data_IF_581921779188
#
_entry.id   IF_581921779188
#
_cell.length_a   1.000
_cell.length_b   1.000
_cell.length_c   1.000
_cell.angle_alpha   90.00
_cell.angle_beta   90.00
_cell.angle_gamma   90.00
#
_symmetry.space_group_name_H-M   'P 1'
#
loop_
_entity.id
_entity.type
_entity.pdbx_description
1 polymer ?
#
# COMPACT_ATOMS: atom_id res chain seq x y z
N UNK A 1 21.32 21.08 1.63
CA UNK A 1 21.72 19.14 1.21
C UNK A 1 20.63 18.16 1.83
N UNK A 2 19.93 18.32 2.42
CA UNK A 2 18.92 17.24 3.33
C UNK A 2 17.37 17.84 1.81
N UNK A 3 16.77 18.59 2.15
CA UNK A 3 15.47 18.75 1.56
C UNK A 3 16.02 18.16 0.27
N UNK A 4 16.78 18.03 -0.61
CA UNK A 4 17.34 17.33 -2.01
C UNK A 4 16.91 16.08 -1.65
N UNK A 5 17.92 15.48 -0.61
CA UNK A 5 17.60 13.81 -0.53
C UNK A 5 15.60 13.39 -0.13
N UNK A 6 15.48 14.13 0.77
CA UNK A 6 13.87 14.15 0.64
C UNK A 6 12.95 14.01 -0.28
N UNK A 7 13.09 14.96 -1.45
CA UNK A 7 12.24 15.29 -2.24
C UNK A 7 12.96 13.79 -2.91
N UNK A 8 14.14 13.40 -3.29
CA UNK A 8 14.41 12.51 -4.33
C UNK A 8 13.77 11.21 -3.32
N UNK A 9 13.28 10.84 -2.11
CA UNK A 9 12.77 9.98 -1.68
C UNK A 9 11.39 9.80 -2.00
N UNK A 10 10.48 11.11 -1.80
CA UNK A 10 9.35 11.22 -1.83
C UNK A 10 8.63 10.95 -3.10
N UNK A 11 9.60 11.19 -4.31
CA UNK A 11 9.55 10.86 -5.80
C UNK A 11 10.06 9.17 -6.22
N UNK A 12 11.12 8.95 -5.51
CA UNK A 12 11.23 7.85 -5.74
C UNK A 12 9.64 6.44 -4.98
N UNK A 13 9.58 7.05 -3.59
CA UNK A 13 8.43 6.04 -3.02
C UNK A 13 7.37 6.74 -3.69
N UNK A 14 6.88 7.55 -4.32
CA UNK A 14 5.29 7.37 -5.73
C UNK A 14 5.80 6.95 -6.42
N UNK A 15 6.78 6.62 -6.92
CA UNK A 15 7.08 5.67 -8.05
C UNK A 15 6.98 4.27 -8.03
N UNK A 16 7.42 3.97 -6.73
CA UNK A 16 7.01 2.25 -6.25
C UNK A 16 5.64 2.28 -6.20
N UNK A 17 4.73 3.18 -5.26
CA UNK A 17 3.88 2.82 -5.09
C UNK A 17 3.10 3.07 -6.35
N UNK A 18 2.91 3.51 -7.29
CA UNK A 18 2.51 3.60 -8.82
C UNK A 18 2.63 1.94 -9.64
N UNK A 19 3.96 1.10 -9.46
CA UNK A 19 4.22 -0.04 -9.76
C UNK A 19 3.91 -0.67 -8.95
N UNK A 20 3.44 -0.83 -7.91
CA UNK A 20 2.61 -1.39 -6.87
C UNK A 20 0.85 -1.61 -7.22
N UNK A 21 0.55 -0.40 -7.52
CA UNK A 21 -0.76 -0.27 -8.08
C UNK A 21 -1.39 -0.65 -9.38
N UNK A 22 -0.38 -0.55 -10.06
CA UNK A 22 -0.45 -1.00 -11.42
C UNK A 22 -0.62 -3.08 -11.23
N UNK A 23 0.57 -3.63 -10.38
CA UNK A 23 0.81 -4.85 -10.17
C UNK A 23 -0.58 -5.38 -9.48
N UNK A 24 -1.27 -4.41 -8.39
CA UNK A 24 -2.37 -5.03 -8.25
C UNK A 24 -3.38 -5.19 -8.90
N UNK A 25 -4.03 -3.94 -9.68
CA UNK A 25 -4.69 -4.60 -10.65
C UNK A 25 -4.57 -5.57 -12.10
N UNK A 26 -3.17 -5.77 -12.04
CA UNK A 26 -3.18 -6.61 -13.16
C UNK A 26 -2.89 -7.72 -12.79
N UNK A 27 -2.69 -8.12 -12.00
CA UNK A 27 -2.95 -9.03 -11.26
C UNK A 27 -4.76 -9.93 -10.56
N UNK A 28 -5.36 -8.86 -9.95
CA UNK A 28 -6.52 -9.18 -9.82
C UNK A 28 -7.45 -10.12 -10.53
N UNK A 29 -6.82 -9.99 -12.06
CA UNK A 29 -7.26 -10.94 -13.17
C UNK A 29 -6.89 -12.39 -13.28
N UNK A 30 -6.06 -12.30 -12.70
CA UNK A 30 -5.02 -13.74 -12.77
C UNK A 30 -5.57 -14.62 -11.22
N UNK A 31 -5.91 -13.56 -10.32
CA UNK A 31 -6.33 -14.77 -9.21
C UNK A 31 -7.55 -15.22 -8.70
N UNK A 32 -7.72 -16.43 -8.45
CA UNK A 32 -8.72 -17.63 -8.34
C UNK A 32 -9.98 -17.00 -7.55
N UNK A 33 -11.06 -17.24 -7.67
CA UNK A 33 -11.77 -16.79 -7.21
C UNK A 33 -11.95 -17.03 -5.72
N UNK A 34 -12.96 -16.79 -4.76
CA UNK A 34 -13.42 -17.13 -3.67
C UNK A 34 -12.47 -16.25 -2.49
N UNK A 35 -11.79 -16.98 -1.60
CA UNK A 35 -11.41 -16.46 -0.13
C UNK A 35 -10.15 -15.56 -0.50
N UNK A 36 -9.28 -16.14 -1.67
CA UNK A 36 -8.06 -15.64 -1.87
C UNK A 36 -8.53 -14.25 -2.61
N UNK A 37 -9.89 -14.16 -3.35
CA UNK A 37 -10.19 -12.97 -4.29
C UNK A 37 -10.64 -11.92 -3.27
N UNK A 38 -11.38 -12.71 -2.67
CA UNK A 38 -11.57 -11.69 -1.38
C UNK A 38 -10.78 -10.68 -0.83
N UNK A 39 -9.68 -11.49 -0.87
CA UNK A 39 -8.16 -10.85 0.63
C UNK A 39 -7.89 -9.45 -0.59
N UNK A 40 -7.43 -10.45 -1.93
CA UNK A 40 -6.95 -9.50 -2.89
C UNK A 40 -7.92 -8.54 -2.92
N UNK A 41 -9.10 -8.27 -3.08
CA UNK A 41 -9.66 -6.79 -3.56
C UNK A 41 -9.73 -6.40 -2.17
N UNK A 42 -9.48 -6.34 -0.63
CA UNK A 42 -9.33 -5.83 0.11
C UNK A 42 -7.74 -5.09 0.04
N UNK A 43 -6.99 -6.00 -0.33
CA UNK A 43 -5.49 -5.81 -0.42
C UNK A 43 -4.87 -4.47 -1.68
N UNK A 44 -5.77 -4.55 -3.11
CA UNK A 44 -6.53 -3.44 -3.54
C UNK A 44 -6.35 -2.39 -3.18
N UNK A 45 -7.93 -2.25 -2.21
CA UNK A 45 -8.28 -0.97 -1.71
C UNK A 45 -6.98 -0.03 -0.93
N UNK A 46 -6.17 -1.20 -0.25
CA UNK A 46 -5.16 -0.50 0.94
C UNK A 46 -4.15 0.00 0.13
N UNK A 47 -4.04 -0.77 -1.25
CA UNK A 47 -2.66 0.05 -1.79
C UNK A 47 -3.09 0.67 -2.80
N UNK A 48 -4.30 0.93 -2.77
CA UNK A 48 -5.09 2.37 -3.79
C UNK A 48 -4.85 3.54 -2.72
N UNK A 49 -5.07 3.70 -1.77
CA UNK A 49 -5.22 3.99 -0.36
C UNK A 49 -4.01 4.79 -0.21
N UNK A 50 -3.22 3.62 0.17
CA UNK A 50 -1.49 4.37 0.34
C UNK A 50 -1.12 5.09 -0.96
N UNK A 51 -1.41 4.30 -1.85
CA UNK A 51 -0.86 5.43 -3.13
C UNK A 51 -1.48 6.89 -2.91
N UNK A 52 -2.51 7.26 -2.76
CA UNK A 52 -2.87 8.42 -2.79
C UNK A 52 -2.42 8.98 -1.53
N UNK A 53 -2.21 8.58 -0.33
CA UNK A 53 -1.22 9.29 0.81
C UNK A 53 -0.15 9.40 0.80
N UNK A 54 0.74 8.62 -0.61
CA UNK A 54 1.71 9.08 -0.83
C UNK A 54 2.25 10.19 -1.74
N UNK A 55 1.37 10.52 -2.56
CA UNK A 55 0.80 11.73 -3.28
C UNK A 55 0.70 12.94 -2.68
N UNK A 56 0.26 12.67 -0.95
CA UNK A 56 0.09 14.40 -0.68
C UNK A 56 0.95 14.08 0.32
N UNK A 57 2.41 13.12 0.19
CA UNK A 57 3.88 13.37 0.89
C UNK A 57 4.70 15.00 0.65
N UNK A 58 4.29 15.66 -0.61
CA UNK A 58 5.11 16.82 -0.93
C UNK A 58 4.90 17.54 -0.44
N UNK A 59 3.49 17.96 -0.67
CA UNK A 59 2.67 18.95 0.04
C UNK A 59 2.59 19.05 2.04
N UNK A 60 3.37 18.02 2.08
CA UNK A 60 3.13 17.56 3.77
C UNK A 60 3.92 19.12 4.46
N UNK A 61 4.45 19.54 3.93
CA UNK A 61 5.60 21.19 4.21
C UNK A 61 4.30 22.25 4.54
N UNK A 62 3.15 22.27 3.54
CA UNK A 62 1.90 22.94 4.00
C UNK A 62 0.95 22.38 4.78
N UNK A 63 0.86 21.69 5.25
CA UNK A 63 -0.01 21.20 6.14
C UNK A 63 0.00 21.04 7.77
N UNK A 64 -0.75 21.22 8.73
CA UNK A 64 -0.61 21.30 9.81
C UNK A 64 0.04 20.54 10.74
N UNK A 65 0.66 20.43 11.51
CA UNK A 65 0.89 19.23 12.14
C UNK A 65 0.01 18.39 12.91
N UNK A 66 -0.50 18.47 13.06
CA UNK A 66 -1.86 17.62 13.70
C UNK A 66 -2.71 16.77 12.59
N UNK A 67 -2.60 17.17 11.14
CA UNK A 67 -2.73 16.25 9.79
C UNK A 67 -1.93 15.48 9.25
N UNK A 68 -0.63 16.00 9.57
CA UNK A 68 0.56 15.35 9.27
C UNK A 68 0.15 13.72 10.02
N UNK A 69 0.46 14.50 11.13
CA UNK A 69 0.41 13.18 12.64
C UNK A 69 -1.34 12.27 12.34
N UNK A 70 -2.16 13.01 12.26
CA UNK A 70 -3.21 11.88 11.97
C UNK A 70 -2.98 11.16 10.46
N UNK A 71 -2.34 11.94 9.11
CA UNK A 71 -2.08 11.25 7.89
C UNK A 71 -1.14 9.50 8.57
N UNK A 72 0.07 9.88 9.28
CA UNK A 72 1.03 9.18 9.66
C UNK A 72 0.18 8.04 10.75
N UNK A 73 -0.71 8.26 11.23
CA UNK A 73 -1.01 7.29 12.41
C UNK A 73 -1.88 6.60 11.39
N UNK A 74 -2.95 6.82 10.51
CA UNK A 74 -3.44 6.24 9.43
C UNK A 74 -3.14 5.21 8.85
N UNK A 75 -1.75 5.60 8.38
CA UNK A 75 -0.65 5.24 7.11
C UNK A 75 0.09 3.86 8.10
N UNK A 76 0.01 3.75 9.38
CA UNK A 76 0.15 2.96 10.16
C UNK A 76 -0.44 2.18 10.80
N UNK A 77 -1.39 2.12 11.07
CA UNK A 77 -2.77 1.26 11.03
C UNK A 77 -3.23 1.09 10.02
N UNK A 78 -3.07 1.29 8.76
CA UNK A 78 -3.57 0.57 6.95
C UNK A 78 -2.50 -0.34 7.05
N UNK A 79 -1.28 -0.12 7.48
CA UNK A 79 -0.08 -0.61 7.12
C UNK A 79 0.12 -2.20 7.86
N UNK A 80 -0.64 -2.10 9.30
CA UNK A 80 -1.40 -3.64 10.08
C UNK A 80 -1.43 -4.27 9.13
N UNK A 81 -3.07 -3.87 8.99
CA UNK A 81 -4.16 -4.22 8.13
C UNK A 81 -3.40 -4.61 6.97
N UNK A 82 -2.67 -4.18 5.99
CA UNK A 82 -2.34 -4.88 4.88
C UNK A 82 -1.08 -5.96 5.39
N UNK A 83 -0.59 -5.84 5.99
CA UNK A 83 0.65 -6.84 6.66
C UNK A 83 -0.16 -8.27 7.15
N UNK A 84 -1.01 -7.55 7.63
CA UNK A 84 -1.86 -9.18 8.29
C UNK A 84 -2.53 -9.86 7.36
N UNK A 85 -3.11 -9.18 6.63
CA UNK A 85 -4.10 -9.76 5.08
C UNK A 85 -3.04 -10.62 4.17
N UNK A 86 -1.51 -9.73 4.26
CA UNK A 86 -0.74 -10.39 3.10
C UNK A 86 -0.31 -12.00 3.64
N UNK A 87 0.09 -11.53 5.07
CA UNK A 87 0.71 -12.96 5.36
C UNK A 87 -0.45 -13.78 5.61
N UNK A 88 -2.10 -13.17 5.73
CA UNK A 88 -2.46 -14.79 5.63
C UNK A 88 -3.00 -15.15 4.34
N UNK A 89 -3.10 -14.43 3.21
CA UNK A 89 -3.19 -14.64 1.61
C UNK A 89 -1.90 -15.86 1.47
N UNK A 90 -0.17 -15.62 1.65
CA UNK A 90 0.60 -16.38 1.46
C UNK A 90 0.45 -17.63 1.81
N UNK A 91 0.03 -17.21 3.50
CA UNK A 91 -0.50 -18.82 4.49
C UNK A 91 -1.35 -19.51 3.69
N UNK A 92 -1.99 -19.01 2.99
CA UNK A 92 -3.39 -20.28 2.08
C UNK A 92 -2.86 -20.42 0.66
N UNK A 93 -1.94 -19.42 0.38
CA UNK A 93 -1.49 -20.00 -1.14
C UNK A 93 -0.23 -21.48 -0.66
N UNK A 94 0.19 -20.96 0.00
CA UNK A 94 1.51 -22.22 0.92
C UNK A 94 0.45 -23.88 1.00
N UNK A 95 -0.48 -23.60 1.98
CA UNK A 95 -1.18 -24.15 2.33
C UNK A 95 -2.09 -24.91 0.74
N UNK A 96 -2.31 -24.36 -0.19
CA UNK A 96 -3.10 -24.93 -1.43
C UNK A 96 -2.13 -25.53 -2.37
N UNK A 97 -0.99 -24.71 -2.43
CA UNK A 97 0.40 -25.01 -3.29
C UNK A 97 1.05 -26.63 -2.47
N UNK A 98 1.08 -27.14 -1.38
CA UNK A 98 1.56 -28.00 -0.60
C UNK A 98 0.09 -29.44 -0.22
N UNK A 99 -0.95 -28.81 -0.55
CA UNK A 99 -1.96 -30.02 -0.53
C UNK A 99 -2.31 -30.74 -1.90
#
# INVERSE_FOLDING_TARGET
MQANLISVINVAAIAVMLVCLYMVFTLRSKIPGGVVGKQWRLLTVLVTLFTVGYFVTPFFTMLPANIINLIVALIFFFGAIYVLITVRLIFRIIEELTS
#
